data_IF_922439114359
#
_entry.id   IF_922439114359
#
_cell.length_a   1.000
_cell.length_b   1.000
_cell.length_c   1.000
_cell.angle_alpha   90.00
_cell.angle_beta   90.00
_cell.angle_gamma   90.00
#
_symmetry.space_group_name_H-M   'P 1'
#
loop_
_entity.id
_entity.type
_entity.pdbx_description
1 polymer ?
#
# COMPACT_ATOMS: atom_id res chain seq x y z
N UNK A 1 -4.70 5.86 17.23
CA UNK A 1 -4.37 6.38 15.23
C UNK A 1 -4.44 5.16 15.15
N UNK A 2 -4.64 3.32 15.05
CA UNK A 2 -5.13 2.74 14.36
C UNK A 2 -6.69 2.62 14.11
N UNK A 3 -7.57 3.29 14.52
CA UNK A 3 -9.02 3.36 14.79
C UNK A 3 -9.55 4.85 14.57
N UNK A 4 -9.04 5.32 13.54
CA UNK A 4 -9.44 6.62 12.59
C UNK A 4 -9.97 6.40 11.18
N UNK A 5 -10.25 7.20 10.46
CA UNK A 5 -10.55 7.47 9.09
C UNK A 5 -9.79 8.09 8.71
N UNK A 6 -9.29 8.13 7.14
CA UNK A 6 -8.51 8.44 6.32
C UNK A 6 -9.05 8.75 4.97
N UNK A 7 -8.33 9.80 4.31
CA UNK A 7 -9.24 10.01 2.57
C UNK A 7 -7.64 8.29 1.67
N UNK A 8 -8.89 8.44 0.74
CA UNK A 8 -7.63 7.35 -0.41
C UNK A 8 -8.66 7.73 -1.61
N UNK A 9 -7.30 7.38 -2.52
CA UNK A 9 -7.83 7.64 -3.86
C UNK A 9 -8.37 6.36 -4.33
N UNK A 10 -9.63 5.87 -4.65
CA UNK A 10 -10.42 3.96 -4.91
C UNK A 10 -10.36 4.26 -6.41
N UNK A 11 -9.28 3.44 -6.83
CA UNK A 11 -9.52 3.08 -8.23
C UNK A 11 -10.77 1.58 -8.16
N UNK A 12 -11.74 2.07 -9.08
CA UNK A 12 -12.95 1.63 -9.57
C UNK A 12 -12.92 0.46 -10.69
N UNK A 13 -12.86 1.42 -11.52
CA UNK A 13 -12.29 0.68 -13.11
C UNK A 13 -11.90 1.59 -13.98
N UNK A 14 -11.70 1.26 -14.99
CA UNK A 14 -10.57 2.10 -16.12
C UNK A 14 -11.46 3.59 -16.36
N UNK A 15 -10.22 4.47 -15.97
CA UNK A 15 -10.19 5.80 -16.08
C UNK A 15 -12.50 6.06 -14.78
N UNK A 16 -12.04 5.73 -13.78
CA UNK A 16 -13.04 6.14 -12.46
C UNK A 16 -11.94 5.47 -11.28
N UNK A 17 -11.80 6.97 -11.04
CA UNK A 17 -11.05 7.12 -9.16
C UNK A 17 -11.89 7.98 -8.57
N UNK A 18 -12.20 7.51 -7.30
CA UNK A 18 -12.97 8.55 -6.24
C UNK A 18 -11.78 8.96 -5.34
N UNK A 19 -11.89 9.80 -4.76
CA UNK A 19 -11.16 10.39 -3.25
C UNK A 19 -12.31 10.36 -2.04
N UNK A 20 -12.14 9.43 -1.15
CA UNK A 20 -13.16 9.39 -0.28
C UNK A 20 -12.35 8.69 0.89
N UNK A 21 -13.28 9.18 1.72
CA UNK A 21 -12.76 8.40 3.32
C UNK A 21 -13.30 6.90 3.44
N UNK A 22 -11.97 6.43 4.22
CA UNK A 22 -11.88 4.62 4.41
C UNK A 22 -11.28 4.58 5.84
N UNK A 23 -11.31 3.71 6.44
CA UNK A 23 -11.01 3.10 7.52
C UNK A 23 -9.49 3.28 7.53
N UNK A 24 -8.52 3.37 8.22
CA UNK A 24 -7.10 3.09 8.50
C UNK A 24 -7.19 1.84 8.97
N UNK A 25 -6.40 0.86 8.33
CA UNK A 25 -6.11 -0.42 7.91
C UNK A 25 -5.32 -1.08 9.60
N UNK A 26 -6.67 -2.18 9.80
CA UNK A 26 -5.58 -2.76 11.12
C UNK A 26 -4.62 -3.78 10.61
N UNK A 27 -3.55 -3.83 11.68
CA UNK A 27 -2.27 -4.63 10.81
C UNK A 27 -1.81 -5.63 11.87
N UNK A 28 -1.11 -7.40 11.50
CA UNK A 28 -1.29 -8.08 11.98
C UNK A 28 0.33 -8.07 12.81
N UNK A 29 0.66 -9.54 13.78
CA UNK A 29 1.58 -9.12 13.68
C UNK A 29 3.25 -8.91 13.48
N UNK A 30 2.86 -9.15 12.24
CA UNK A 30 3.90 -8.92 11.39
C UNK A 30 4.25 -8.00 10.21
N UNK A 31 3.36 -6.86 10.68
CA UNK A 31 3.15 -5.93 9.93
C UNK A 31 3.40 -4.57 10.26
N UNK A 32 3.60 -3.56 9.52
CA UNK A 32 3.51 -2.08 9.91
C UNK A 32 2.98 -1.20 9.34
N UNK A 33 2.29 -0.25 10.36
CA UNK A 33 1.32 1.04 9.25
C UNK A 33 1.70 2.19 9.16
N UNK A 34 2.00 2.42 8.25
CA UNK A 34 2.94 3.97 7.60
C UNK A 34 1.90 4.81 7.20
N UNK A 35 2.30 6.20 8.07
CA UNK A 35 1.24 6.87 7.48
C UNK A 35 2.22 8.00 6.39
N UNK A 36 1.54 7.27 5.19
CA UNK A 36 2.39 8.19 3.59
C UNK A 36 1.85 9.17 4.06
N UNK A 37 3.37 9.92 3.36
CA UNK A 37 3.66 11.65 3.49
C UNK A 37 3.82 12.22 1.81
N UNK A 38 4.66 11.21 1.07
CA UNK A 38 4.13 11.34 -0.75
C UNK A 38 4.16 10.09 -1.38
N UNK A 39 3.57 9.88 -2.44
CA UNK A 39 3.59 9.24 -2.98
C UNK A 39 3.78 9.03 -4.80
N UNK A 40 4.63 9.01 -5.43
CA UNK A 40 5.35 9.20 -6.68
C UNK A 40 3.86 8.46 -7.47
N UNK A 41 3.89 8.97 -8.89
CA UNK A 41 3.01 8.60 -9.80
C UNK A 41 4.29 7.97 -10.62
N UNK A 42 4.10 6.67 -10.85
CA UNK A 42 4.68 5.98 -12.30
C UNK A 42 4.03 5.36 -13.03
N UNK A 43 4.81 5.55 -14.07
CA UNK A 43 4.15 4.96 -15.59
C UNK A 43 3.26 3.48 -15.50
N UNK A 44 3.22 2.70 -14.54
CA UNK A 44 2.50 1.63 -14.37
C UNK A 44 1.07 2.25 -13.79
N UNK A 45 1.03 3.13 -13.00
CA UNK A 45 0.06 4.05 -11.97
C UNK A 45 -1.37 4.45 -13.48
N UNK A 46 -0.67 5.15 -14.77
CA UNK A 46 -1.01 5.53 -15.45
C UNK A 46 -1.51 4.51 -16.46
N UNK A 47 -0.47 3.56 -16.81
CA UNK A 47 -1.36 2.23 -17.59
C UNK A 47 -2.65 1.67 -17.20
N UNK A 48 -2.61 1.48 -15.22
CA UNK A 48 -3.53 0.64 -14.97
C UNK A 48 -4.80 1.80 -14.92
N UNK A 49 -4.56 3.11 -14.96
CA UNK A 49 -5.72 3.91 -14.79
C UNK A 49 -6.52 3.74 -15.64
N UNK A 50 -5.88 3.42 -16.53
CA UNK A 50 -6.60 3.41 -18.52
C UNK A 50 -7.16 1.61 -18.76
N UNK A 51 -6.60 0.67 -17.56
CA UNK A 51 -6.67 -0.46 -18.08
C UNK A 51 -5.80 -1.16 -19.03
N UNK A 52 -5.21 -0.39 -19.25
CA UNK A 52 -3.87 -1.10 -20.25
C UNK A 52 -2.64 -2.27 -19.03
N UNK A 53 -2.72 -2.32 -18.19
CA UNK A 53 -1.88 -3.35 -17.20
C UNK A 53 -2.78 -4.63 -17.04
N UNK A 54 -1.63 -5.77 -17.32
CA UNK A 54 -1.88 -6.79 -17.10
C UNK A 54 -2.28 -7.23 -15.66
N UNK A 55 -1.74 -6.40 -15.41
CA UNK A 55 -2.31 -6.46 -13.54
C UNK A 55 -3.70 -6.81 -13.15
N UNK A 56 -4.06 -7.43 -12.15
CA UNK A 56 -5.78 -7.55 -11.88
C UNK A 56 -5.44 -7.71 -10.27
N UNK A 57 -6.45 -7.42 -9.18
CA UNK A 57 -6.40 -7.96 -8.55
C UNK A 57 -7.96 -9.21 -8.34
N UNK A 58 -7.91 -9.89 -7.18
CA UNK A 58 -8.76 -11.12 -7.45
C UNK A 58 -10.10 -10.74 -8.05
N UNK A 59 -10.30 -9.61 -7.86
CA UNK A 59 -12.16 -9.56 -8.53
C UNK A 59 -11.91 -8.50 -10.01
N UNK A 60 -10.66 -8.72 -10.62
CA UNK A 60 -10.45 -7.70 -11.64
C UNK A 60 -10.14 -6.87 -11.50
N UNK A 61 -10.01 -5.83 -12.25
CA UNK A 61 -9.27 -4.59 -11.76
C UNK A 61 -9.44 -3.07 -10.94
N UNK A 62 -10.50 -4.27 -10.00
CA UNK A 62 -10.77 -3.03 -9.12
C UNK A 62 -12.01 -3.45 -8.36
N UNK A 63 -12.29 -3.11 -7.33
CA UNK A 63 -11.79 -1.48 -6.51
C UNK A 63 -10.83 -1.84 -5.70
N UNK A 64 -9.69 -0.92 -6.18
CA UNK A 64 -8.21 -0.77 -5.25
C UNK A 64 -7.85 0.54 -5.03
N UNK A 65 -6.75 0.51 -3.68
CA UNK A 65 -5.68 2.03 -3.92
C UNK A 65 -5.07 1.28 -4.67
N UNK A 66 -4.47 2.08 -5.44
CA UNK A 66 -2.96 2.26 -6.34
C UNK A 66 -1.70 3.17 -6.13
N UNK A 67 -0.80 2.97 -6.23
CA UNK A 67 0.24 3.32 -5.93
C UNK A 67 1.38 3.09 -5.13
N UNK A 68 2.81 2.71 -5.25
CA UNK A 68 3.79 2.30 -4.67
C UNK A 68 4.70 2.80 -5.18
N UNK A 69 5.05 4.10 -5.21
CA UNK A 69 6.25 4.78 -5.20
C UNK A 69 6.24 5.74 -3.97
N UNK A 70 6.21 5.44 -2.60
CA UNK A 70 5.63 6.08 -1.33
C UNK A 70 6.70 6.25 -0.66
N UNK A 71 6.60 7.62 0.13
CA UNK A 71 8.03 7.64 1.29
C UNK A 71 6.53 7.93 3.05
N UNK A 72 6.89 7.82 3.54
CA UNK A 72 6.38 7.82 4.62
C UNK A 72 6.56 7.56 6.45
N UNK A 73 6.44 7.55 7.29
CA UNK A 73 6.51 7.15 8.91
C UNK A 73 5.78 6.10 9.37
N UNK A 74 6.60 6.11 9.81
CA UNK A 74 5.54 4.12 10.61
C UNK A 74 5.02 4.97 11.94
N UNK A 75 3.44 4.59 12.18
CA UNK A 75 3.18 5.17 13.44
C UNK A 75 2.77 4.10 13.86
N UNK A 76 2.45 2.62 13.60
CA UNK A 76 2.20 1.58 14.35
C UNK A 76 3.43 0.24 14.03
N UNK A 77 3.30 -0.49 14.88
CA UNK A 77 4.32 -1.77 14.56
C UNK A 77 3.56 -3.43 15.31
N UNK A 78 3.53 -4.05 14.23
CA UNK A 78 2.80 -5.34 14.86
C UNK A 78 4.57 -6.09 15.87
N UNK A 79 3.56 -6.55 16.67
CA UNK A 79 4.50 -7.08 17.80
C UNK A 79 5.04 -8.04 17.67
N UNK A 80 5.34 -9.00 16.68
CA UNK A 80 6.44 -9.87 16.08
C UNK A 80 8.19 -8.71 15.35
N UNK A 81 7.17 -7.52 14.77
CA UNK A 81 8.28 -6.95 14.23
C UNK A 81 8.97 -6.16 15.15
N UNK A 82 8.00 -5.44 16.63
CA UNK A 82 9.20 -4.78 17.44
C UNK A 82 9.93 -5.51 18.01
N UNK A 83 9.59 -7.16 18.33
CA UNK A 83 10.20 -7.92 19.08
C UNK A 83 11.44 -7.82 18.34
N UNK A 84 11.59 -7.95 17.32
CA UNK A 84 12.60 -8.08 15.97
C UNK A 84 13.58 -6.76 15.86
N UNK A 85 13.06 -5.96 16.39
CA UNK A 85 13.77 -4.25 16.56
C UNK A 85 13.86 -3.70 15.47
N UNK A 86 13.00 -4.25 13.96
CA UNK A 86 13.31 -3.70 12.71
C UNK A 86 12.91 -2.52 12.87
N UNK A 87 12.00 -1.80 12.92
CA UNK A 87 10.97 -0.80 12.82
C UNK A 87 10.74 -0.47 14.28
N UNK A 88 10.53 0.64 14.48
CA UNK A 88 9.61 1.15 15.65
C UNK A 88 9.20 3.05 15.43
N UNK A 89 7.98 2.92 16.11
CA UNK A 89 7.18 4.34 15.61
C UNK A 89 7.73 5.66 15.40
N UNK A 90 7.57 6.48 14.61
CA UNK A 90 8.55 7.78 14.41
C UNK A 90 9.79 7.19 12.83
N UNK A 91 10.15 6.28 12.20
CA UNK A 91 10.94 6.19 11.82
C UNK A 91 10.32 6.43 9.95
N UNK A 92 11.18 7.30 9.64
CA UNK A 92 11.05 7.43 8.20
C UNK A 92 11.39 6.27 7.38
N UNK A 93 10.55 6.11 6.42
CA UNK A 93 10.56 4.49 5.58
C UNK A 93 10.09 4.94 4.39
N UNK A 94 10.31 4.27 3.28
CA UNK A 94 10.30 4.11 1.87
C UNK A 94 9.85 2.79 1.40
N UNK A 95 9.01 2.47 0.21
CA UNK A 95 8.36 1.16 0.43
C UNK A 95 9.33 0.32 -0.65
N UNK A 96 9.79 -0.75 -0.86
CA UNK A 96 10.37 -1.70 -1.71
C UNK A 96 9.03 -2.35 -2.62
N UNK A 97 8.13 -2.14 -3.71
CA UNK A 97 7.88 -3.09 -4.51
C UNK A 97 7.25 -4.41 -4.72
N UNK A 98 8.87 -4.73 -5.54
CA UNK A 98 8.94 -5.56 -5.52
C UNK A 98 8.89 -6.76 -4.44
N UNK A 99 8.09 -7.56 -4.49
CA UNK A 99 7.87 -8.80 -3.32
C UNK A 99 7.61 -9.79 -3.78
N UNK A 100 9.05 -10.94 -3.65
CA UNK A 100 9.07 -12.24 -3.93
C UNK A 100 8.21 -13.08 -2.96
N UNK A 101 7.73 -14.03 -3.79
CA UNK A 101 6.97 -15.18 -3.48
C UNK A 101 7.78 -16.37 -2.41
N UNK A 102 9.17 -16.45 -2.72
CA UNK A 102 10.27 -17.03 -2.16
C UNK A 102 10.11 -18.45 -1.97
N UNK A 103 9.10 -19.15 -2.80
CA UNK A 103 8.88 -20.21 -3.51
C UNK A 103 9.10 -20.63 -5.13
N UNK A 104 8.84 -19.73 -6.18
CA UNK A 104 9.63 -19.91 -7.24
C UNK A 104 10.73 -19.27 -7.94
N UNK A 105 11.47 -20.18 -8.98
CA UNK A 105 12.63 -19.71 -9.39
C UNK A 105 12.72 -18.39 -9.91
N UNK A 106 11.79 -18.20 -11.03
CA UNK A 106 11.72 -16.32 -10.70
C UNK A 106 11.97 -15.13 -9.74
N UNK A 107 11.65 -15.70 -8.61
CA UNK A 107 12.20 -14.60 -7.48
C UNK A 107 13.24 -15.07 -6.70
#
# INVERSE_FOLDING_TARGET
>A
MPNGKMMANIFYEPEHMEYQQVDIPEISETEVLIQVKACGICGSDVSYYYGKSPLETPDGKGPLIIGHEISGQVVEVGSYVADKGFFKPGDRVTLNPPQPCNTCAMC
#
